data_IF_507019033200
#
_entry.id   IF_507019033200
#
_cell.length_a   1.000
_cell.length_b   1.000
_cell.length_c   1.000
_cell.angle_alpha   90.00
_cell.angle_beta   90.00
_cell.angle_gamma   90.00
#
_symmetry.space_group_name_H-M   'P 1'
#
loop_
_entity.id
_entity.type
_entity.pdbx_description
1 polymer ?
#
# COMPACT_ATOMS: atom_id res chain seq x y z
N UNK A 1 -26.28 -1.62 10.50
CA UNK A 1 -25.25 -1.73 8.85
C UNK A 1 -23.94 -2.63 8.84
N UNK A 2 -24.11 -3.70 7.76
CA UNK A 2 -22.99 -3.88 7.87
C UNK A 2 -22.23 -3.68 6.68
N UNK A 3 -21.24 -2.82 7.09
CA UNK A 3 -20.36 -2.02 6.23
C UNK A 3 -18.94 -3.36 6.94
N UNK A 4 -19.28 -4.22 5.94
CA UNK A 4 -18.25 -5.18 5.76
C UNK A 4 -17.14 -4.48 4.66
N UNK A 5 -16.50 -3.96 4.63
CA UNK A 5 -15.72 -2.82 3.61
C UNK A 5 -15.78 -3.80 1.84
N UNK A 6 -16.31 -3.40 1.10
CA UNK A 6 -15.95 -3.88 0.01
C UNK A 6 -14.60 -4.60 0.13
N UNK A 7 -13.25 -4.70 0.42
CA UNK A 7 -12.18 -4.86 0.76
C UNK A 7 -12.16 -6.41 1.73
N UNK A 8 -13.02 -6.65 2.37
CA UNK A 8 -13.33 -7.62 2.70
C UNK A 8 -13.87 -8.97 2.22
N UNK A 9 -14.85 -8.50 0.70
CA UNK A 9 -14.85 -9.28 0.28
C UNK A 9 -14.21 -9.77 -1.14
N UNK A 10 -12.89 -8.94 -0.71
CA UNK A 10 -11.93 -8.93 -2.08
C UNK A 10 -10.87 -9.37 -1.15
N UNK A 11 -10.67 -11.07 -1.20
CA UNK A 11 -9.70 -11.82 -1.43
C UNK A 11 -8.32 -11.30 -2.20
N UNK A 12 -7.74 -10.58 -2.12
CA UNK A 12 -6.62 -10.06 -2.75
C UNK A 12 -5.46 -10.72 -3.21
N UNK A 13 -5.39 -11.75 -2.23
CA UNK A 13 -4.22 -12.94 -2.47
C UNK A 13 -4.99 -13.71 -3.81
N UNK A 14 -6.49 -14.00 -4.18
CA UNK A 14 -6.52 -14.57 -5.37
C UNK A 14 -5.77 -14.14 -6.81
N UNK A 15 -5.39 -13.05 -6.38
CA UNK A 15 -4.31 -12.05 -7.55
C UNK A 15 -3.17 -12.45 -7.70
N UNK A 16 -2.70 -13.57 -6.73
CA UNK A 16 -1.41 -13.80 -6.59
C UNK A 16 -0.83 -15.40 -6.53
N UNK A 17 -2.01 -15.71 -7.51
CA UNK A 17 -2.27 -17.60 -7.46
C UNK A 17 -1.10 -18.26 -7.84
N UNK A 18 0.17 -17.14 -8.72
CA UNK A 18 1.97 -17.76 -8.25
C UNK A 18 2.69 -16.60 -8.04
N UNK A 19 3.33 -16.25 -7.65
CA UNK A 19 4.36 -15.60 -7.12
C UNK A 19 4.28 -14.35 -6.01
N UNK A 20 4.31 -15.11 -4.50
CA UNK A 20 3.97 -14.67 -3.88
C UNK A 20 5.50 -14.22 -3.14
N UNK A 21 6.09 -12.60 -2.87
CA UNK A 21 7.22 -12.38 -2.22
C UNK A 21 7.30 -13.10 -0.97
N UNK A 22 8.77 -13.70 -0.43
CA UNK A 22 8.93 -13.79 1.01
C UNK A 22 10.23 -13.43 1.07
N UNK A 23 10.53 -12.81 2.34
CA UNK A 23 11.77 -13.26 2.68
C UNK A 23 12.47 -12.05 2.05
N UNK A 24 13.99 -12.09 1.07
CA UNK A 24 14.42 -10.87 0.21
C UNK A 24 13.70 -10.64 -0.45
N UNK A 25 13.19 -11.17 -1.27
CA UNK A 25 11.85 -11.07 -2.37
C UNK A 25 11.12 -9.50 -2.26
N UNK A 26 10.26 -9.80 -1.04
CA UNK A 26 9.73 -8.96 -0.25
C UNK A 26 10.47 -7.74 0.29
N UNK A 27 11.65 -7.62 0.96
CA UNK A 27 12.44 -6.84 1.34
C UNK A 27 12.80 -5.74 0.27
N UNK A 28 13.23 -5.96 -0.65
CA UNK A 28 13.14 -5.27 -2.10
C UNK A 28 12.21 -4.43 -2.15
N UNK A 29 10.79 -5.04 -2.19
CA UNK A 29 9.60 -4.14 -2.03
C UNK A 29 9.60 -2.93 -1.36
N UNK A 30 10.29 -3.53 0.16
CA UNK A 30 10.06 -3.10 0.99
C UNK A 30 10.51 -1.66 0.89
N UNK A 31 12.03 -1.87 0.68
CA UNK A 31 12.91 -0.95 0.06
C UNK A 31 12.67 0.37 -0.17
N UNK A 32 11.71 -0.05 -1.60
CA UNK A 32 11.44 0.73 -2.55
C UNK A 32 9.95 1.30 -2.16
N UNK A 33 8.81 1.08 -1.27
CA UNK A 33 8.43 1.43 -0.58
C UNK A 33 8.62 2.74 0.30
N UNK A 34 9.65 2.40 1.38
CA UNK A 34 10.05 3.22 1.90
C UNK A 34 10.81 4.16 1.35
N UNK A 35 11.61 4.69 0.33
CA UNK A 35 12.69 4.87 -0.19
C UNK A 35 11.26 6.55 -0.71
N UNK A 36 9.78 5.87 -1.50
CA UNK A 36 8.97 6.89 -2.01
C UNK A 36 8.26 7.30 -1.28
N UNK A 37 7.47 6.68 0.14
CA UNK A 37 6.85 7.16 0.95
C UNK A 37 7.48 8.07 2.40
N UNK A 38 8.79 7.73 2.25
CA UNK A 38 9.42 7.97 3.73
C UNK A 38 10.56 8.57 3.28
N UNK A 39 11.08 9.07 2.09
CA UNK A 39 12.27 9.93 2.00
C UNK A 39 11.88 11.08 1.07
N UNK A 40 10.93 11.78 1.50
CA UNK A 40 10.36 12.90 0.85
C UNK A 40 10.26 14.04 2.32
N UNK A 41 11.43 15.09 2.39
CA UNK A 41 11.39 16.09 3.52
C UNK A 41 10.72 16.65 2.53
N UNK A 42 9.76 16.76 1.82
CA UNK A 42 9.80 18.26 0.29
C UNK A 42 8.16 18.11 0.50
N UNK A 43 7.21 18.68 1.29
CA UNK A 43 6.10 19.65 0.25
C UNK A 43 5.46 19.33 0.61
N UNK A 44 4.38 18.22 1.07
CA UNK A 44 3.23 17.30 1.59
C UNK A 44 3.07 16.74 2.91
N UNK A 45 3.90 16.68 3.92
CA UNK A 45 3.87 16.62 5.30
C UNK A 45 3.16 15.35 5.30
N UNK A 46 4.41 14.28 4.36
CA UNK A 46 3.71 12.74 5.23
C UNK A 46 4.97 12.28 6.00
N UNK A 47 4.86 12.09 7.50
CA UNK A 47 5.88 11.25 8.29
C UNK A 47 5.60 9.74 7.99
N UNK A 48 6.50 9.20 7.35
CA UNK A 48 6.07 7.75 8.12
C UNK A 48 6.33 7.78 9.22
N UNK A 49 5.82 6.47 9.58
CA UNK A 49 5.72 6.15 11.25
C UNK A 49 6.19 4.58 11.47
N UNK A 50 5.71 3.92 9.92
CA UNK A 50 6.30 2.39 11.08
C UNK A 50 5.84 1.64 9.60
N UNK A 51 6.56 0.19 9.34
CA UNK A 51 6.11 -0.53 8.81
C UNK A 51 6.35 -2.03 9.17
N UNK A 52 5.13 -2.79 8.53
CA UNK A 52 4.85 -4.24 9.42
C UNK A 52 4.77 -5.24 8.52
N UNK A 53 5.10 -6.29 8.50
CA UNK A 53 5.42 -7.56 7.81
C UNK A 53 4.53 -8.60 8.84
N UNK A 54 3.29 -9.26 7.57
CA UNK A 54 2.41 -10.05 8.24
C UNK A 54 2.67 -11.22 7.26
N UNK A 55 2.00 -12.55 8.15
CA UNK A 55 2.24 -14.06 7.27
C UNK A 55 0.91 -13.87 6.79
N UNK A 56 -0.09 -12.60 6.67
CA UNK A 56 -1.47 -12.95 5.97
C UNK A 56 -1.09 -13.18 4.53
N UNK A 57 -1.87 -13.81 3.50
CA UNK A 57 -1.59 -13.69 2.23
C UNK A 57 -2.75 -12.69 1.80
N UNK A 58 -3.66 -11.81 2.38
CA UNK A 58 -4.45 -11.00 1.59
C UNK A 58 -3.91 -9.69 1.77
N UNK A 59 -2.74 -9.44 3.22
CA UNK A 59 -2.01 -8.46 4.06
C UNK A 59 -0.90 -8.71 4.10
N UNK A 60 0.12 -8.57 3.48
CA UNK A 60 1.70 -8.89 3.54
C UNK A 60 2.37 -7.67 4.35
N UNK A 61 2.37 -6.46 3.88
CA UNK A 61 2.96 -5.99 3.98
C UNK A 61 1.46 -4.15 4.86
N UNK A 62 2.19 -4.45 5.41
CA UNK A 62 0.79 -2.54 6.02
C UNK A 62 2.09 -1.75 6.48
N UNK A 63 2.08 -0.30 5.24
CA UNK A 63 2.66 0.97 5.65
C UNK A 63 1.87 1.58 6.35
N UNK A 64 2.42 2.59 7.70
CA UNK A 64 1.88 3.64 8.15
C UNK A 64 2.60 4.76 7.80
N UNK A 65 1.63 5.90 7.54
CA UNK A 65 2.50 7.36 7.33
C UNK A 65 1.15 8.55 8.34
N UNK A 66 1.93 9.38 8.60
CA UNK A 66 0.94 10.47 8.77
C UNK A 66 1.59 11.69 8.26
N UNK A 67 -0.23 12.09 7.80
CA UNK A 67 -0.02 13.90 7.34
C UNK A 67 -0.05 14.95 7.77
N UNK A 68 -0.12 16.00 7.20
CA UNK A 68 -0.37 17.42 8.12
C UNK A 68 -1.39 17.50 7.96
N UNK A 69 -1.94 18.09 9.68
CA UNK A 69 -3.45 18.19 9.31
C UNK A 69 -4.54 18.65 8.31
N UNK A 70 -3.80 19.73 7.66
CA UNK A 70 -4.47 20.92 6.87
C UNK A 70 -4.63 19.72 5.22
N UNK A 71 -4.05 18.67 5.35
CA UNK A 71 -4.32 17.94 4.13
C UNK A 71 -5.62 17.20 3.91
N UNK A 72 -6.34 17.68 2.93
CA UNK A 72 -7.64 16.85 2.59
C UNK A 72 -7.71 15.31 2.13
N UNK A 73 -8.12 14.41 2.45
CA UNK A 73 -8.50 12.67 2.18
C UNK A 73 -8.19 13.12 0.83
N UNK A 74 -8.69 13.72 -0.30
CA UNK A 74 -8.40 13.46 -1.79
C UNK A 74 -6.87 13.80 -1.89
N UNK A 75 -6.38 14.75 -1.69
CA UNK A 75 -4.95 15.41 -1.75
C UNK A 75 -3.98 14.08 -0.99
N UNK A 76 -4.39 13.29 -0.17
CA UNK A 76 -3.38 11.87 0.31
C UNK A 76 -3.23 11.22 -0.83
N UNK A 77 -5.15 10.69 -0.95
CA UNK A 77 -5.43 9.64 -2.13
C UNK A 77 -4.40 9.97 -3.49
N UNK A 78 -4.39 11.29 -3.69
CA UNK A 78 -3.89 11.58 -5.11
C UNK A 78 -2.20 11.51 -5.04
N UNK A 79 -1.82 11.68 -3.79
CA UNK A 79 -0.64 11.42 -3.55
C UNK A 79 0.22 10.11 -3.39
N UNK A 80 -0.58 9.42 -2.67
CA UNK A 80 -0.51 8.06 -2.54
C UNK A 80 -0.35 7.46 -4.07
N UNK A 81 -1.79 7.53 -4.75
CA UNK A 81 -1.69 7.07 -5.85
C UNK A 81 -0.99 7.22 -6.72
N UNK A 82 0.01 8.44 -6.78
CA UNK A 82 0.73 9.06 -7.69
C UNK A 82 1.91 8.42 -7.65
N UNK A 83 2.01 8.32 -6.27
CA UNK A 83 4.03 7.79 -5.59
C UNK A 83 3.83 5.88 -6.09
N UNK A 84 2.71 5.76 -5.48
CA UNK A 84 2.61 4.09 -5.91
C UNK A 84 2.63 3.53 -7.38
N UNK A 85 2.19 4.26 -8.29
CA UNK A 85 2.13 4.03 -9.72
C UNK A 85 3.46 4.75 -10.17
N UNK A 86 3.94 5.39 -9.91
CA UNK A 86 5.21 6.05 -10.82
C UNK A 86 6.39 5.16 -10.01
N UNK A 87 6.46 4.15 -9.09
CA UNK A 87 7.86 4.42 -7.58
C UNK A 87 7.58 2.85 -7.74
N UNK A 88 6.30 2.60 -6.66
CA UNK A 88 6.32 1.32 -5.72
C UNK A 88 5.29 0.22 -7.03
N UNK A 89 4.90 -0.04 -7.49
CA UNK A 89 3.58 -0.95 -8.22
C UNK A 89 4.70 -1.26 -9.23
N UNK A 90 4.87 -2.67 -9.21
CA UNK A 90 4.65 -3.63 -10.70
C UNK A 90 4.43 -3.45 -11.71
N UNK A 91 4.53 -3.35 -12.89
CA UNK A 91 4.03 -2.68 -14.01
C UNK A 91 3.17 -3.72 -14.88
N UNK A 92 3.69 -4.84 -14.67
CA UNK A 92 2.93 -6.42 -15.05
C UNK A 92 1.69 -6.52 -14.79
N UNK A 93 1.49 -6.16 -13.57
CA UNK A 93 0.54 -6.36 -12.62
C UNK A 93 -0.37 -5.66 -11.34
N UNK A 94 -1.02 -4.53 -11.52
CA UNK A 94 -0.97 -3.52 -10.31
C UNK A 94 -2.60 -3.58 -10.32
N UNK A 95 -3.41 -3.62 -8.90
CA UNK A 95 -4.67 -3.28 -8.43
C UNK A 95 -4.58 -2.85 -7.07
N UNK A 96 -5.38 -1.68 -6.86
CA UNK A 96 -5.41 -0.79 -5.87
C UNK A 96 -6.75 -0.51 -5.44
N UNK A 97 -7.54 -0.02 -4.11
CA UNK A 97 -8.17 0.42 -3.73
C UNK A 97 -8.27 1.60 -2.35
N UNK A 98 -9.04 2.61 -2.42
CA UNK A 98 -8.66 3.59 -1.47
C UNK A 98 -9.91 3.72 -1.05
N UNK A 99 -10.01 3.63 0.69
CA UNK A 99 -11.44 3.99 1.16
C UNK A 99 -10.68 4.82 2.28
N UNK A 100 -11.81 5.75 3.23
CA UNK A 100 -11.40 6.17 4.01
C UNK A 100 -12.65 5.38 5.53
N UNK A 101 -12.14 5.11 6.42
CA UNK A 101 -12.58 4.10 7.91
C UNK A 101 -11.80 4.93 9.02
N UNK A 102 -13.05 5.27 10.00
CA UNK A 102 -12.24 5.69 11.11
C UNK A 102 -11.36 6.64 11.29
N UNK A 103 -11.45 7.75 10.28
CA UNK A 103 -11.10 9.02 10.52
C UNK A 103 -9.53 8.52 9.45
N UNK A 104 -9.14 7.33 8.57
CA UNK A 104 -7.76 6.65 8.39
C UNK A 104 -7.88 6.87 6.65
N UNK A 105 -7.03 7.03 5.92
CA UNK A 105 -7.62 6.83 4.58
C UNK A 105 -6.92 5.67 4.54
N UNK A 106 -7.19 4.45 3.76
CA UNK A 106 -6.73 2.81 3.45
C UNK A 106 -6.75 2.74 2.01
N UNK A 107 -4.82 2.53 1.63
CA UNK A 107 -5.01 2.06 0.30
C UNK A 107 -4.74 0.98 0.49
N UNK A 108 -5.21 0.17 -0.15
CA UNK A 108 -5.18 -1.46 -0.41
C UNK A 108 -4.85 -1.63 -1.59
N UNK A 109 -3.64 -2.74 -1.67
CA UNK A 109 -3.06 -2.56 -2.79
C UNK A 109 -2.43 -4.43 -2.97
N UNK A 110 -2.45 -4.80 -4.61
CA UNK A 110 -1.75 -6.07 -5.31
C UNK A 110 -1.03 -5.48 -6.35
N UNK A 111 -0.13 -5.82 -6.40
CA UNK A 111 1.02 -5.82 -7.48
C UNK A 111 1.59 -6.70 -7.73
N UNK A 112 1.82 -7.42 -9.04
CA UNK A 112 3.02 -8.80 -9.39
C UNK A 112 3.97 -7.92 -10.48
N UNK A 113 4.99 -8.93 -10.75
CA UNK A 113 6.10 -8.79 -11.55
C UNK A 113 5.98 -10.18 -12.30
N UNK A 114 6.58 -10.18 -14.27
CA UNK A 114 6.49 -10.97 -14.52
C UNK A 114 7.73 -11.94 -13.89
N UNK A 115 8.52 -11.98 -12.82
CA UNK A 115 9.73 -12.92 -12.36
C UNK A 115 9.18 -13.51 -11.09
N UNK A 116 7.82 -13.04 -10.54
CA UNK A 116 6.98 -13.75 -9.50
C UNK A 116 7.04 -13.70 -8.34
N UNK A 117 7.75 -12.16 -8.33
CA UNK A 117 7.55 -11.35 -7.54
C UNK A 117 6.04 -11.13 -6.93
N UNK A 118 5.61 -10.66 -5.84
CA UNK A 118 3.99 -10.18 -5.52
C UNK A 118 3.63 -10.09 -4.43
N UNK A 119 3.02 -9.02 -4.06
CA UNK A 119 2.80 -8.31 -2.82
C UNK A 119 1.49 -7.80 -2.77
N UNK A 120 0.60 -8.18 -1.40
CA UNK A 120 -0.47 -7.76 -0.98
C UNK A 120 -0.08 -6.93 -0.08
N UNK A 121 -1.07 -5.76 0.64
CA UNK A 121 -0.92 -4.77 1.35
C UNK A 121 -1.71 -3.52 1.69
N UNK A 122 -1.06 -2.74 2.43
CA UNK A 122 -1.81 -1.65 2.77
C UNK A 122 -1.25 -0.61 3.03
N UNK A 123 -1.85 0.92 2.92
CA UNK A 123 -0.80 2.31 3.07
C UNK A 123 -1.97 2.47 4.48
N UNK A 124 -1.88 3.05 5.69
CA UNK A 124 -2.83 3.67 6.09
C UNK A 124 -2.24 4.69 6.51
N UNK A 125 -2.65 5.99 5.95
CA UNK A 125 -2.87 7.28 6.28
C UNK A 125 -3.71 7.99 7.19
N UNK A 126 -3.41 8.57 8.15
CA UNK A 126 -3.70 9.93 9.35
C UNK A 126 -3.40 10.81 9.25
#
# INVERSE_FOLDING_TARGET
>A
MNTLSIVDELNYSQFLIYGQSTGDDLLGFEIDANVSFCCMENNVGCDFLDQERHDDTNCMLTLRCKFANNVSYQQVADYLEKQWLQHVCYREFEKHHIEVVNDQLIFYYVTRSSRGLGVTGKIVAT
#
